data_IF_946293313208
#
_entry.id   IF_946293313208
#
_cell.length_a   1.000
_cell.length_b   1.000
_cell.length_c   1.000
_cell.angle_alpha   90.00
_cell.angle_beta   90.00
_cell.angle_gamma   90.00
#
_symmetry.space_group_name_H-M   'P 1'
#
loop_
_entity.id
_entity.type
_entity.pdbx_description
1 polymer ?
#
# COMPACT_ATOMS: atom_id res chain seq x y z
N UNK A 1 22.94 6.27 -7.49
CA UNK A 1 22.76 7.68 -7.54
C UNK A 1 23.01 8.46 -6.24
N UNK A 2 23.52 10.05 -5.69
CA UNK A 2 23.08 10.06 -4.88
C UNK A 2 21.85 10.78 -3.82
N UNK A 3 22.08 10.89 -3.00
CA UNK A 3 20.98 11.07 -1.71
C UNK A 3 20.77 12.36 -2.58
N UNK A 4 19.58 12.70 -2.86
CA UNK A 4 18.97 14.38 -3.00
C UNK A 4 17.82 14.75 -2.32
N UNK A 5 18.11 15.97 -1.70
CA UNK A 5 17.36 16.40 -1.02
C UNK A 5 16.28 17.25 -1.57
N UNK A 6 14.81 17.46 -1.82
CA UNK A 6 13.83 17.79 -2.22
C UNK A 6 13.12 18.81 -1.17
N UNK A 7 13.11 20.16 -1.59
CA UNK A 7 11.96 20.81 -0.95
C UNK A 7 10.67 20.83 -1.39
N UNK A 8 9.73 20.39 -0.83
CA UNK A 8 9.00 19.95 -1.24
C UNK A 8 7.87 21.38 -1.06
N UNK A 9 8.13 22.17 0.05
CA UNK A 9 7.34 23.66 0.13
C UNK A 9 6.01 23.35 1.15
N UNK A 10 5.86 22.20 1.93
CA UNK A 10 4.77 21.87 2.42
C UNK A 10 4.52 22.83 3.77
N UNK A 11 3.44 23.42 4.26
CA UNK A 11 3.41 23.86 5.25
C UNK A 11 3.35 23.29 6.61
N UNK A 12 2.69 21.74 6.47
CA UNK A 12 2.94 21.17 7.82
C UNK A 12 3.56 19.94 7.67
N UNK A 13 3.53 18.57 8.66
CA UNK A 13 4.11 17.53 8.29
C UNK A 13 3.68 16.48 7.17
N UNK A 14 4.72 16.17 6.65
CA UNK A 14 4.23 15.14 5.14
C UNK A 14 4.15 13.78 6.14
N UNK A 15 2.90 12.70 5.37
CA UNK A 15 2.65 11.78 5.82
C UNK A 15 3.10 10.91 4.54
N UNK A 16 3.05 10.45 3.26
CA UNK A 16 3.40 9.50 2.47
C UNK A 16 4.01 10.62 1.10
N UNK A 17 4.50 9.93 0.40
CA UNK A 17 5.43 10.02 -1.09
C UNK A 17 5.42 8.85 -1.65
N UNK A 18 4.91 9.22 -2.88
CA UNK A 18 4.71 8.41 -3.92
C UNK A 18 5.74 8.48 -5.23
N UNK A 19 6.79 8.18 -5.55
CA UNK A 19 6.87 8.50 -7.32
C UNK A 19 5.87 7.82 -8.37
N UNK A 20 6.07 8.02 -9.46
CA UNK A 20 5.29 7.55 -10.38
C UNK A 20 5.98 6.25 -10.78
N UNK A 21 5.24 5.91 -11.78
CA UNK A 21 5.96 4.81 -12.19
C UNK A 21 7.37 5.00 -13.60
N UNK A 22 7.27 5.94 -14.00
CA UNK A 22 8.44 6.33 -14.42
C UNK A 22 9.95 7.14 -13.92
N UNK A 23 9.47 7.34 -12.60
CA UNK A 23 10.66 8.20 -11.68
C UNK A 23 10.34 9.62 -12.15
N UNK A 24 9.49 9.72 -12.66
CA UNK A 24 9.71 11.38 -13.21
C UNK A 24 9.00 12.53 -12.42
N UNK A 25 7.92 11.79 -11.75
CA UNK A 25 6.69 13.03 -10.94
C UNK A 25 6.50 12.37 -9.25
N UNK A 26 6.49 13.18 -8.73
CA UNK A 26 6.57 12.67 -6.92
C UNK A 26 5.34 13.34 -6.69
N UNK A 27 4.42 12.63 -5.91
CA UNK A 27 3.29 13.24 -5.25
C UNK A 27 3.68 13.09 -3.86
N UNK A 28 3.42 14.15 -2.88
CA UNK A 28 3.58 14.12 -1.96
C UNK A 28 2.23 14.40 -0.80
N UNK A 29 2.09 14.45 0.28
CA UNK A 29 0.69 13.74 1.11
C UNK A 29 1.28 14.62 2.19
N UNK A 30 0.20 16.25 2.75
CA UNK A 30 0.50 16.64 4.10
C UNK A 30 -0.27 16.82 5.16
N UNK A 31 -0.36 17.07 5.91
CA UNK A 31 -0.99 17.90 7.36
C UNK A 31 -1.70 19.28 6.58
N UNK A 32 -0.88 19.70 5.81
CA UNK A 32 -2.08 20.93 5.03
C UNK A 32 -3.08 21.05 4.62
N UNK A 33 -3.72 19.98 4.24
CA UNK A 33 -4.71 19.41 3.15
C UNK A 33 -4.34 19.08 2.14
N UNK A 34 -3.22 19.84 1.39
CA UNK A 34 -2.98 19.84 0.31
C UNK A 34 -2.04 18.69 -0.36
N UNK A 35 -2.11 18.14 -1.47
CA UNK A 35 -0.75 16.98 -2.41
C UNK A 35 -0.22 17.57 -3.50
N UNK A 36 1.17 18.10 -3.31
CA UNK A 36 1.86 18.18 -4.38
C UNK A 36 2.22 17.62 -5.45
N UNK A 37 2.49 18.27 -6.50
CA UNK A 37 3.14 17.26 -7.45
C UNK A 37 4.21 18.17 -8.31
N UNK A 38 5.43 16.84 -7.83
CA UNK A 38 6.86 17.65 -8.19
C UNK A 38 7.25 16.71 -9.34
N UNK A 39 7.63 17.54 -10.18
CA UNK A 39 8.18 17.27 -11.26
C UNK A 39 10.05 16.78 -10.88
N UNK A 40 10.96 15.58 -11.27
CA UNK A 40 11.69 15.68 -11.25
C UNK A 40 12.53 15.25 -12.79
N UNK A 41 13.63 16.04 -12.76
CA UNK A 41 14.41 16.06 -14.29
C UNK A 41 16.04 16.08 -13.53
N UNK A 42 16.22 15.05 -13.55
CA UNK A 42 18.08 14.68 -13.38
C UNK A 42 17.88 15.23 -11.50
N UNK A 43 19.10 16.24 -11.25
CA UNK A 43 19.22 16.88 -9.94
C UNK A 43 17.98 17.97 -9.53
N UNK A 44 17.38 18.57 -10.64
CA UNK A 44 16.34 19.45 -10.14
C UNK A 44 15.28 18.37 -10.19
N UNK A 45 14.17 19.89 -9.12
CA UNK A 45 12.69 19.35 -8.54
C UNK A 45 12.02 20.47 -8.75
N UNK A 46 10.42 20.88 -9.64
CA UNK A 46 9.85 22.35 -9.34
C UNK A 46 8.52 21.03 -9.40
N UNK A 47 7.96 21.97 -8.39
CA UNK A 47 6.27 22.13 -8.11
C UNK A 47 5.84 22.30 -9.26
N UNK A 48 5.03 21.28 -10.22
CA UNK A 48 4.13 21.64 -11.46
C UNK A 48 2.84 21.18 -10.92
N UNK A 49 2.24 21.19 -9.95
CA UNK A 49 0.77 21.78 -9.41
C UNK A 49 0.75 20.98 -7.67
N UNK A 50 -0.43 22.14 -7.18
CA UNK A 50 -1.09 21.83 -6.05
C UNK A 50 -2.36 21.33 -6.15
N UNK A 51 -3.04 19.97 -5.80
CA UNK A 51 -4.29 19.80 -5.13
C UNK A 51 -4.73 19.77 -3.95
N UNK A 52 -5.76 20.65 -4.54
CA UNK A 52 -7.24 21.06 -3.09
C UNK A 52 -8.23 20.33 -3.66
N UNK A 53 -8.52 19.89 -2.36
CA UNK A 53 -10.17 19.56 -2.37
C UNK A 53 -10.18 18.08 -0.69
N UNK A 54 -9.24 17.87 -0.21
CA UNK A 54 -9.39 17.29 1.15
C UNK A 54 -9.64 18.68 2.07
N UNK A 55 -10.51 18.17 3.33
CA UNK A 55 -11.32 19.33 4.54
C UNK A 55 -10.15 19.04 5.72
N UNK A 56 -8.96 17.64 5.71
CA UNK A 56 -8.14 16.85 6.82
C UNK A 56 -6.98 16.77 6.31
N UNK A 57 -6.22 16.35 7.28
CA UNK A 57 -4.65 15.77 6.43
C UNK A 57 -5.13 14.22 5.87
N UNK A 58 -3.91 14.79 4.80
CA UNK A 58 -3.92 13.86 3.71
C UNK A 58 -3.00 12.82 4.33
N UNK A 59 -3.48 11.25 4.14
CA UNK A 59 -2.52 10.22 4.72
C UNK A 59 -1.72 9.42 4.06
N UNK A 60 -2.32 9.04 2.78
CA UNK A 60 -1.67 8.58 2.02
C UNK A 60 -2.34 8.96 0.27
N UNK A 61 -0.74 8.78 -0.60
CA UNK A 61 -1.19 8.80 -1.96
C UNK A 61 -0.45 7.50 -2.85
N UNK A 62 -1.29 7.06 -3.87
CA UNK A 62 -1.08 6.34 -4.55
C UNK A 62 -1.31 6.34 -6.08
N UNK A 63 -0.05 6.42 -7.02
CA UNK A 63 -0.48 6.44 -8.68
C UNK A 63 -1.02 4.70 -8.96
N UNK A 64 -1.88 5.12 -9.83
CA UNK A 64 -2.10 4.11 -10.80
C UNK A 64 -0.86 4.11 -11.93
N UNK A 65 -1.43 2.79 -12.52
CA UNK A 65 -0.76 1.89 -14.14
C UNK A 65 -0.93 3.41 -14.80
N UNK A 66 0.43 3.20 -15.45
CA UNK A 66 0.31 4.57 -16.57
C UNK A 66 -0.89 3.73 -17.54
N UNK A 67 -0.76 2.56 -17.89
CA UNK A 67 -2.15 2.54 -18.59
C UNK A 67 -3.45 2.98 -18.87
N UNK A 68 -3.86 3.24 -17.46
CA UNK A 68 -5.26 3.85 -17.52
C UNK A 68 -4.86 4.93 -17.44
N UNK A 69 -3.87 5.79 -17.46
CA UNK A 69 -3.21 7.21 -17.68
C UNK A 69 -2.76 7.65 -16.67
N UNK A 70 -2.38 9.26 -16.73
CA UNK A 70 -1.89 10.14 -14.89
C UNK A 70 -3.28 9.81 -14.21
N UNK A 71 -3.29 9.18 -13.43
CA UNK A 71 -4.53 8.79 -12.19
C UNK A 71 -3.86 9.17 -10.89
N UNK A 72 -3.90 9.62 -10.03
CA UNK A 72 -3.11 9.79 -8.71
C UNK A 72 -4.66 9.40 -7.38
N UNK A 73 -4.82 8.91 -6.68
CA UNK A 73 -5.35 8.24 -5.54
C UNK A 73 -4.85 9.33 -4.60
N UNK A 74 -5.81 9.69 -3.58
CA UNK A 74 -5.74 10.27 -2.26
C UNK A 74 -6.49 9.66 -0.98
N UNK A 75 -6.31 9.70 -0.04
CA UNK A 75 -7.40 9.42 1.21
C UNK A 75 -6.68 10.23 2.04
N UNK A 76 -7.34 10.62 2.87
CA UNK A 76 -7.59 12.11 4.31
C UNK A 76 -8.10 11.16 5.24
N UNK A 77 -8.36 12.51 6.25
CA UNK A 77 -8.75 11.89 7.68
C UNK A 77 -10.11 12.86 7.55
N UNK A 78 -10.85 13.15 6.56
CA UNK A 78 -11.96 13.54 6.47
C UNK A 78 -12.72 12.58 6.21
N UNK A 79 -12.70 10.92 5.58
CA UNK A 79 -13.34 10.21 5.42
C UNK A 79 -13.22 9.87 3.69
N UNK A 80 -13.19 10.55 2.70
CA UNK A 80 -12.98 10.69 1.59
C UNK A 80 -11.70 10.47 1.45
N UNK A 81 -11.89 9.31 -0.01
CA UNK A 81 -10.83 8.95 -1.04
C UNK A 81 -11.34 9.45 -2.38
N UNK A 82 -9.98 10.50 -2.80
CA UNK A 82 -10.37 11.62 -3.94
C UNK A 82 -9.26 10.55 -4.69
N UNK A 83 -10.63 10.91 -6.61
CA UNK A 83 -8.90 10.53 -7.65
C UNK A 83 -8.99 11.37 -8.55
N UNK A 84 -7.68 11.84 -8.35
CA UNK A 84 -7.34 12.92 -9.42
C UNK A 84 -6.81 12.11 -10.68
N UNK A 85 -7.01 13.23 -11.75
CA UNK A 85 -6.62 12.60 -13.22
C UNK A 85 -6.35 13.72 -13.75
N UNK A 86 -5.55 14.18 -14.83
CA UNK A 86 -4.62 14.88 -15.15
C UNK A 86 -5.35 15.00 -16.28
N UNK A 87 -5.39 15.93 -16.96
CA UNK A 87 -6.33 16.35 -18.26
C UNK A 87 -5.55 16.72 -19.48
N UNK A 88 -5.04 17.74 -19.10
CA UNK A 88 -3.64 18.07 -19.52
C UNK A 88 -2.70 18.43 -18.87
N UNK A 89 -1.21 18.75 -19.58
CA UNK A 89 0.06 18.98 -18.91
C UNK A 89 -0.04 19.66 -17.37
N UNK A 90 0.49 19.07 -16.49
CA UNK A 90 -0.04 19.92 -15.20
C UNK A 90 -1.62 20.34 -14.73
N UNK A 91 -2.23 19.95 -15.18
CA UNK A 91 -3.87 20.38 -15.05
C UNK A 91 -4.63 18.72 -14.55
N UNK A 92 -4.65 19.03 -13.50
CA UNK A 92 -5.47 17.75 -12.47
C UNK A 92 -6.65 18.82 -12.20
N UNK A 93 -7.71 17.76 -12.27
CA UNK A 93 -8.95 17.82 -12.02
C UNK A 93 -9.41 16.48 -11.00
N UNK A 94 -10.18 17.08 -9.98
CA UNK A 94 -10.96 15.93 -9.31
C UNK A 94 -12.04 15.21 -9.99
N UNK A 95 -11.95 13.57 -10.39
CA UNK A 95 -12.34 13.08 -11.36
C UNK A 95 -13.37 12.21 -10.63
N UNK A 96 -12.98 11.93 -9.29
CA UNK A 96 -14.29 10.92 -8.64
C UNK A 96 -13.83 11.29 -6.95
N UNK A 97 -15.13 11.50 -6.07
CA UNK A 97 -15.03 11.45 -4.39
C UNK A 97 -16.11 10.46 -4.07
N UNK A 98 -14.98 9.31 -3.79
CA UNK A 98 -15.77 8.34 -2.63
C UNK A 98 -16.04 8.66 -1.25
N UNK A 99 -17.49 8.76 -0.25
CA UNK A 99 -17.50 9.26 0.71
C UNK A 99 -18.18 7.94 1.63
N UNK A 100 -17.96 6.71 0.95
CA UNK A 100 -18.58 5.15 1.75
C UNK A 100 -18.35 5.04 3.08
N UNK A 101 -16.88 5.74 3.52
CA UNK A 101 -16.58 5.86 5.21
C UNK A 101 -16.53 6.52 6.48
N UNK A 102 -17.30 6.09 6.91
CA UNK A 102 -17.50 7.52 8.27
C UNK A 102 -16.56 7.73 9.29
N UNK A 103 -15.40 7.19 8.88
CA UNK A 103 -14.23 8.07 9.60
C UNK A 103 -13.21 7.66 8.91
N UNK A 104 -11.86 8.31 9.22
CA UNK A 104 -10.88 8.57 8.55
C UNK A 104 -10.30 6.93 7.80
N UNK A 105 -9.81 7.56 6.83
CA UNK A 105 -9.75 6.50 5.41
C UNK A 105 -7.51 6.44 5.52
N UNK A 106 -7.13 5.35 6.10
CA UNK A 106 -5.73 5.71 6.88
C UNK A 106 -4.95 5.10 5.18
N UNK A 107 -4.98 4.29 4.50
CA UNK A 107 -4.35 3.72 3.43
C UNK A 107 -5.45 3.33 2.06
N UNK A 108 -4.51 3.52 1.23
CA UNK A 108 -4.98 3.59 -0.15
C UNK A 108 -3.76 2.34 -1.21
N UNK A 109 -4.39 2.04 -1.25
CA UNK A 109 -3.31 0.72 -2.89
C UNK A 109 -4.38 0.34 -4.01
N UNK A 110 -3.41 0.77 -5.09
CA UNK A 110 -3.75 0.38 -6.39
C UNK A 110 -3.98 -1.36 -6.61
N UNK A 111 -4.72 -1.76 -7.52
CA UNK A 111 -4.48 -3.09 -7.83
C UNK A 111 -3.67 -3.36 -8.37
N UNK A 112 -3.09 -4.86 -8.94
CA UNK A 112 -2.53 -4.92 -10.38
C UNK A 112 -3.24 -4.82 -11.65
N UNK A 113 -2.73 -4.29 -12.46
CA UNK A 113 -2.90 -3.85 -13.47
C UNK A 113 -3.90 -4.86 -14.79
N UNK A 114 -3.04 -6.09 -14.57
CA UNK A 114 -3.93 -7.29 -14.97
C UNK A 114 -5.51 -7.04 -14.21
N UNK A 115 -6.16 -6.36 -13.34
CA UNK A 115 -7.34 -6.67 -12.47
C UNK A 115 -8.20 -5.62 -12.87
N UNK A 116 -7.46 -4.47 -14.05
CA UNK A 116 -7.82 -3.41 -14.10
C UNK A 116 -7.63 -2.06 -13.30
N UNK A 117 -8.43 -0.98 -13.70
CA UNK A 117 -8.20 0.13 -12.84
C UNK A 117 -8.99 0.02 -11.31
N UNK A 118 -8.83 -0.31 -10.30
CA UNK A 118 -9.35 -1.03 -8.75
C UNK A 118 -8.34 -0.79 -7.90
N UNK A 119 -9.25 0.13 -6.71
CA UNK A 119 -8.19 0.81 -5.51
C UNK A 119 -9.19 0.16 -4.24
N UNK A 120 -8.33 -0.39 -3.28
CA UNK A 120 -8.63 -0.33 -1.99
C UNK A 120 -8.55 0.60 -0.74
N UNK A 121 -8.96 0.79 -0.52
CA UNK A 121 -8.77 1.48 0.81
C UNK A 121 -8.99 0.96 2.00
N UNK A 122 -8.20 1.25 3.38
CA UNK A 122 -8.74 1.02 4.34
C UNK A 122 -9.13 1.99 5.51
N UNK A 123 -10.17 2.00 6.52
CA UNK A 123 -10.85 2.85 7.31
C UNK A 123 -10.53 2.64 8.35
N UNK A 124 -10.80 3.59 9.52
CA UNK A 124 -10.82 3.16 11.24
C UNK A 124 -12.47 2.87 11.41
N UNK A 125 -13.08 2.95 10.51
CA UNK A 125 -14.37 2.62 10.57
C UNK A 125 -14.25 1.28 10.42
N UNK A 126 -13.24 0.40 10.76
CA UNK A 126 -13.17 -0.83 10.59
C UNK A 126 -13.27 -1.77 9.38
N UNK A 127 -13.44 -0.96 8.30
CA UNK A 127 -14.40 -1.63 7.04
C UNK A 127 -12.84 -1.46 5.44
N UNK A 128 -13.23 -2.57 4.72
CA UNK A 128 -12.14 -1.99 3.55
C UNK A 128 -13.26 -1.79 2.36
N UNK A 129 -13.04 -1.01 1.76
CA UNK A 129 -13.68 -0.44 0.72
C UNK A 129 -12.54 -0.57 -0.71
N UNK A 130 -13.25 -1.10 -1.69
CA UNK A 130 -12.49 -1.81 -2.90
C UNK A 130 -13.29 -1.26 -4.23
N UNK A 131 -12.80 -0.11 -4.81
CA UNK A 131 -14.13 0.30 -6.07
C UNK A 131 -12.87 0.17 -7.26
N UNK A 132 -13.35 -0.34 -7.83
CA UNK A 132 -13.87 -1.07 -9.37
C UNK A 132 -14.44 0.24 -10.71
N UNK A 133 -13.53 0.24 -10.94
CA UNK A 133 -13.80 1.13 -12.30
C UNK A 133 -14.40 0.34 -13.45
N UNK A 134 -15.85 0.58 -13.86
CA UNK A 134 -15.68 0.33 -15.09
C UNK A 134 -16.05 0.94 -16.45
N UNK A 135 -15.69 0.27 -17.71
CA UNK A 135 -15.71 0.58 -19.43
C UNK A 135 -16.28 2.03 -19.66
N UNK A 136 -17.60 2.00 -18.87
CA UNK A 136 -18.63 3.16 -18.85
C UNK A 136 -18.31 4.61 -18.12
N UNK A 137 -16.89 4.66 -17.29
CA UNK A 137 -16.62 5.22 -16.57
C UNK A 137 -17.26 5.82 -14.82
N UNK A 138 -18.11 4.69 -14.89
CA UNK A 138 -18.51 4.37 -13.16
C UNK A 138 -17.88 3.27 -12.39
N UNK A 139 -18.37 3.49 -11.20
CA UNK A 139 -17.41 3.08 -10.21
C UNK A 139 -18.31 1.58 -9.67
N UNK A 140 -17.90 0.96 -9.21
CA UNK A 140 -18.37 -0.34 -8.87
C UNK A 140 -18.10 -0.06 -7.31
N UNK A 141 -18.84 -0.34 -5.95
CA UNK A 141 -18.20 -0.15 -4.79
C UNK A 141 -18.42 -1.63 -3.97
N UNK A 142 -17.58 -2.33 -3.99
CA UNK A 142 -17.40 -3.63 -2.78
C UNK A 142 -16.69 -3.29 -1.91
N UNK A 143 -17.46 -3.97 -0.52
CA UNK A 143 -17.12 -4.00 1.14
C UNK A 143 -16.86 -4.90 1.75
N UNK A 144 -15.93 -4.79 2.68
CA UNK A 144 -15.40 -6.27 3.22
C UNK A 144 -16.13 -5.54 4.76
N UNK A 145 -17.08 -5.45 5.46
CA UNK A 145 -17.83 -5.03 6.55
C UNK A 145 -17.01 -5.52 7.78
N UNK A 146 -16.88 -5.12 8.64
CA UNK A 146 -15.84 -5.65 9.56
C UNK A 146 -14.64 -6.30 9.61
N UNK A 147 -13.95 -5.72 8.92
CA UNK A 147 -12.49 -6.81 8.35
C UNK A 147 -11.39 -6.37 9.85
N UNK A 148 -11.54 -5.47 10.29
CA UNK A 148 -10.76 -5.00 11.64
C UNK A 148 -12.06 -4.37 12.53
N UNK A 149 -12.25 -4.94 13.61
CA UNK A 149 -13.53 -4.24 14.65
C UNK A 149 -12.86 -3.02 14.74
N UNK A 150 -11.73 -2.27 15.39
CA UNK A 150 -11.20 -1.34 15.68
C UNK A 150 -11.47 -0.14 14.72
N UNK A 151 -10.33 -0.43 13.83
CA UNK A 151 -10.36 -0.02 12.60
C UNK A 151 -8.94 -0.69 11.89
N UNK A 152 -8.84 -0.32 10.36
CA UNK A 152 -8.00 -0.78 9.26
C UNK A 152 -6.74 0.48 8.92
N UNK A 153 -5.90 -0.13 9.35
CA UNK A 153 -4.28 0.76 9.63
C UNK A 153 -3.77 0.89 7.92
N UNK A 154 -4.21 -0.59 7.20
CA UNK A 154 -3.19 -0.44 6.30
C UNK A 154 -3.71 -1.92 4.97
N UNK A 155 -3.60 -1.51 4.20
CA UNK A 155 -4.14 -2.06 2.67
C UNK A 155 -3.30 -2.72 1.71
N UNK A 156 -3.05 -3.78 1.19
CA UNK A 156 -2.22 -4.39 0.14
C UNK A 156 -2.16 -4.93 -0.42
N UNK A 157 -2.18 -5.36 -1.92
CA UNK A 157 -2.86 -6.37 -3.04
C UNK A 157 -1.77 -7.51 -2.86
N UNK A 158 -2.05 -8.53 -3.49
CA UNK A 158 -1.43 -9.49 -4.05
C UNK A 158 -0.97 -9.29 -5.25
N UNK A 159 0.04 -9.65 -5.59
CA UNK A 159 0.43 -10.06 -7.09
C UNK A 159 -1.06 -10.57 -7.92
N UNK A 160 -0.94 -10.01 -9.03
CA UNK A 160 -1.91 -11.03 -9.80
C UNK A 160 -1.94 -12.22 -10.34
N UNK A 161 -1.07 -12.60 -10.46
CA UNK A 161 -0.55 -14.11 -10.82
C UNK A 161 -0.64 -14.64 -9.76
N UNK A 162 -1.20 -15.81 -10.11
CA UNK A 162 -1.43 -17.33 -8.81
C UNK A 162 -0.13 -17.84 -9.11
N UNK A 163 0.03 -18.17 -7.97
CA UNK A 163 1.54 -18.67 -7.10
C UNK A 163 1.79 -19.98 -8.25
N UNK A 164 2.87 -19.85 -9.30
CA UNK A 164 3.75 -20.90 -10.05
C UNK A 164 3.41 -20.57 -11.24
N UNK A 165 2.37 -19.55 -11.91
CA UNK A 165 2.07 -19.27 -13.25
C UNK A 165 2.51 -19.36 -14.46
N UNK A 166 4.04 -19.27 -14.16
CA UNK A 166 5.43 -19.61 -15.23
C UNK A 166 5.23 -20.62 -15.41
N UNK A 167 4.80 -22.06 -14.74
CA UNK A 167 4.72 -23.52 -15.11
C UNK A 167 3.57 -24.05 -16.21
N UNK A 168 2.85 -23.41 -15.92
CA UNK A 168 1.40 -23.82 -16.81
C UNK A 168 0.83 -22.97 -17.87
N UNK A 169 0.48 -23.43 -19.19
CA UNK A 169 -0.10 -22.97 -20.22
C UNK A 169 -1.34 -22.59 -20.67
N UNK A 170 -1.75 -22.42 -18.90
CA UNK A 170 -3.34 -21.92 -19.31
C UNK A 170 -3.81 -20.56 -18.90
N UNK A 171 -4.53 -19.92 -19.36
CA UNK A 171 -5.21 -18.56 -19.03
C UNK A 171 -5.38 -19.07 -17.35
N UNK A 172 -4.89 -18.39 -16.62
CA UNK A 172 -5.23 -18.04 -15.10
C UNK A 172 -6.23 -17.18 -14.75
N UNK A 173 -6.98 -17.46 -14.25
CA UNK A 173 -8.08 -16.56 -13.72
C UNK A 173 -7.43 -15.64 -12.76
N UNK A 174 -7.25 -14.25 -12.70
CA UNK A 174 -6.32 -13.17 -11.85
C UNK A 174 -7.11 -13.45 -10.23
N UNK A 175 -6.48 -13.87 -9.25
CA UNK A 175 -6.68 -14.03 -8.30
C UNK A 175 -6.44 -12.58 -7.72
N UNK A 176 -8.03 -12.33 -7.18
CA UNK A 176 -8.19 -11.08 -6.37
C UNK A 176 -7.83 -10.88 -4.53
N UNK A 177 -6.47 -10.86 -4.68
CA UNK A 177 -6.37 -10.83 -2.89
C UNK A 177 -5.60 -9.91 -1.88
N UNK A 178 -6.00 -9.37 -1.16
CA UNK A 178 -5.59 -8.54 -0.31
C UNK A 178 -5.35 -8.87 0.92
N UNK A 179 -3.84 -8.10 1.75
CA UNK A 179 -3.64 -8.12 2.83
C UNK A 179 -4.18 -6.97 3.72
N UNK A 180 -4.74 -7.10 4.99
CA UNK A 180 -4.60 -6.04 5.66
C UNK A 180 -4.21 -5.82 6.83
N UNK A 181 -3.62 -5.03 7.58
CA UNK A 181 -3.41 -4.89 9.52
C UNK A 181 -4.41 -3.94 9.82
N UNK A 182 -4.84 -3.87 11.25
CA UNK A 182 -5.89 -3.56 11.90
C UNK A 182 -4.89 -3.22 13.30
N UNK A 183 -6.12 -2.55 13.96
CA UNK A 183 -5.99 -1.85 15.18
C UNK A 183 -6.30 -3.55 16.64
N UNK A 184 -6.81 -4.44 15.95
CA UNK A 184 -6.79 -5.40 16.60
C UNK A 184 -5.67 -6.31 16.78
N UNK A 185 -4.52 -5.93 16.25
CA UNK A 185 -3.49 -6.21 16.45
C UNK A 185 -3.04 -7.60 15.22
N UNK A 186 -3.98 -7.85 14.70
CA UNK A 186 -4.18 -9.05 13.39
C UNK A 186 -3.49 -8.31 12.43
N UNK A 187 -3.23 -9.65 11.16
CA UNK A 187 -2.80 -9.68 10.40
C UNK A 187 -3.78 -10.10 9.26
N UNK A 188 -4.81 -9.92 8.13
CA UNK A 188 -5.48 -10.62 7.46
C UNK A 188 -5.62 -10.68 6.41
N UNK A 189 -5.98 -12.21 5.52
CA UNK A 189 -5.53 -12.05 3.84
C UNK A 189 -7.14 -12.51 3.72
N UNK A 190 -7.58 -11.70 2.65
CA UNK A 190 -9.30 -11.50 2.17
C UNK A 190 -8.47 -11.58 0.42
N UNK A 191 -9.38 -12.66 -0.27
CA UNK A 191 -10.15 -13.28 -1.32
C UNK A 191 -11.08 -13.01 -1.59
N UNK A 192 -11.39 -12.34 -2.78
CA UNK A 192 -12.68 -12.28 -3.42
C UNK A 192 -12.93 -13.66 -4.24
N UNK A 193 -14.36 -14.29 -3.90
CA UNK A 193 -14.70 -15.30 -4.45
C UNK A 193 -16.24 -14.91 -4.53
N UNK A 194 -16.06 -15.15 -6.76
CA UNK A 194 -17.52 -14.97 -7.12
C UNK A 194 -18.19 -13.79 -6.68
N UNK A 195 -17.94 -12.88 -6.64
CA UNK A 195 -17.85 -11.12 -6.15
C UNK A 195 -18.31 -11.31 -4.56
N UNK A 196 -17.56 -11.78 -3.65
CA UNK A 196 -17.78 -11.78 -2.81
C UNK A 196 -16.32 -11.64 -1.36
N UNK A 197 -16.03 -10.85 -0.90
CA UNK A 197 -14.77 -11.10 -0.06
C UNK A 197 -15.05 -11.70 0.68
N UNK A 198 -14.07 -12.71 1.16
CA UNK A 198 -14.17 -13.73 2.28
C UNK A 198 -12.62 -13.60 2.77
N UNK A 199 -12.53 -14.20 4.15
CA UNK A 199 -10.81 -13.97 4.97
C UNK A 199 -10.62 -15.25 4.15
N UNK A 200 -9.46 -15.21 3.37
CA UNK A 200 -9.01 -16.60 2.42
C UNK A 200 -8.33 -17.47 3.61
N UNK A 201 -8.00 -17.27 5.00
CA UNK A 201 -7.40 -17.99 5.85
C UNK A 201 -7.55 -17.85 7.19
N UNK A 202 -8.50 -18.43 8.00
CA UNK A 202 -9.33 -18.62 9.71
C UNK A 202 -7.80 -19.87 10.30
N UNK A 203 -7.06 -19.59 11.25
CA UNK A 203 -7.69 -18.15 12.01
C UNK A 203 -6.46 -16.77 11.28
N UNK A 204 -6.69 -15.53 11.50
CA UNK A 204 -6.05 -14.54 11.28
C UNK A 204 -4.60 -14.51 11.85
N UNK A 205 -3.95 -14.02 11.33
CA UNK A 205 -2.42 -14.08 11.71
C UNK A 205 -2.04 -13.06 12.50
N UNK A 206 -1.91 -14.00 14.08
CA UNK A 206 -1.79 -13.15 15.30
C UNK A 206 -0.58 -13.37 15.62
N UNK A 207 0.44 -12.92 15.46
CA UNK A 207 1.94 -12.27 16.66
C UNK A 207 2.22 -10.78 17.16
N UNK A 208 1.67 -9.89 16.52
CA UNK A 208 1.68 -8.70 16.97
C UNK A 208 0.75 -8.21 18.27
N UNK A 209 1.41 -7.75 19.25
CA UNK A 209 1.04 -7.59 20.36
C UNK A 209 0.45 -5.89 20.95
N UNK A 210 0.63 -5.34 19.66
CA UNK A 210 0.05 -3.89 19.65
C UNK A 210 -0.89 -3.46 18.44
N UNK A 211 -0.74 -2.48 17.46
CA UNK A 211 -1.31 -2.37 16.43
C UNK A 211 -0.76 -2.45 15.49
N UNK A 212 -1.12 -3.18 14.20
CA UNK A 212 -0.15 -3.34 13.13
C UNK A 212 -0.33 -2.10 12.71
N UNK A 213 0.94 -1.51 12.22
CA UNK A 213 0.63 0.01 10.94
C UNK A 213 0.71 -0.03 10.14
N UNK A 214 1.60 -1.20 9.38
CA UNK A 214 1.35 -1.26 7.87
C UNK A 214 1.49 -2.88 7.26
N UNK A 215 1.32 -2.93 6.21
CA UNK A 215 0.71 -4.16 5.30
C UNK A 215 1.46 -4.46 4.26
N UNK A 216 2.50 -5.14 3.73
CA UNK A 216 3.18 -5.23 2.55
C UNK A 216 3.26 -6.41 2.30
N UNK A 217 2.44 -6.83 0.89
CA UNK A 217 2.43 -8.22 0.20
C UNK A 217 3.78 -7.77 -0.28
N UNK A 218 4.93 -8.66 -0.72
CA UNK A 218 5.72 -9.05 -1.86
C UNK A 218 5.66 -9.16 -3.31
N UNK A 219 5.71 -8.21 -4.26
CA UNK A 219 5.81 -8.97 -5.38
C UNK A 219 6.25 -9.94 -5.74
N UNK A 220 5.66 -10.99 -6.10
CA UNK A 220 6.38 -12.35 -6.18
C UNK A 220 6.53 -12.41 -8.33
N UNK A 221 7.12 -11.96 -8.40
CA UNK A 221 7.81 -12.16 -9.52
C UNK A 221 8.61 -13.73 -9.91
N UNK A 222 8.00 -14.50 -9.89
CA UNK A 222 8.51 -15.95 -10.11
C UNK A 222 8.92 -16.67 -8.74
N UNK A 223 8.79 -16.43 -7.23
CA UNK A 223 8.84 -17.26 -6.17
C UNK A 223 8.10 -18.22 -6.09
N UNK A 224 8.22 -19.31 -5.70
CA UNK A 224 7.27 -20.45 -5.47
C UNK A 224 6.53 -20.23 -3.72
N UNK A 225 6.69 -19.10 -3.26
CA UNK A 225 6.10 -18.45 -2.20
C UNK A 225 5.24 -16.86 -2.37
N UNK A 226 4.47 -17.05 -1.50
CA UNK A 226 4.15 -16.10 -1.00
C UNK A 226 4.16 -15.17 0.30
N UNK A 227 4.83 -13.67 0.25
CA UNK A 227 5.92 -13.22 1.45
C UNK A 227 4.72 -11.84 1.53
N UNK A 228 4.16 -11.95 2.77
CA UNK A 228 3.71 -10.60 3.75
C UNK A 228 4.68 -10.27 4.68
N UNK A 229 4.97 -8.93 4.64
CA UNK A 229 5.55 -8.08 5.66
C UNK A 229 4.36 -7.38 6.68
N UNK A 230 4.62 -7.11 7.90
CA UNK A 230 3.85 -6.86 8.61
C UNK A 230 4.89 -5.80 9.41
N UNK A 231 4.43 -4.62 10.16
CA UNK A 231 4.80 -3.70 10.86
C UNK A 231 3.95 -3.18 11.76
N UNK A 232 4.27 -3.24 13.12
CA UNK A 232 3.49 -2.80 14.21
C UNK A 232 3.87 -2.22 15.44
N UNK A 233 3.54 -1.37 15.84
CA UNK A 233 3.40 -0.25 16.88
C UNK A 233 4.07 -1.16 18.11
N UNK A 234 4.40 -2.28 18.45
CA UNK A 234 4.72 -3.40 19.44
C UNK A 234 6.38 -3.39 19.01
N UNK A 235 6.76 -2.96 17.36
CA UNK A 235 8.02 -2.59 17.16
C UNK A 235 8.79 -3.59 16.74
N UNK A 236 8.05 -4.59 16.52
CA UNK A 236 8.72 -5.84 15.52
C UNK A 236 8.06 -5.57 14.09
N UNK A 237 8.89 -6.26 13.48
CA UNK A 237 8.35 -6.82 12.22
C UNK A 237 8.78 -8.23 12.04
N UNK A 238 7.45 -8.59 11.19
CA UNK A 238 6.76 -10.08 10.93
C UNK A 238 6.99 -10.01 9.40
N UNK A 239 7.50 -11.27 8.77
CA UNK A 239 7.30 -11.44 7.59
C UNK A 239 6.44 -13.17 7.58
N UNK A 240 5.63 -12.81 6.90
CA UNK A 240 4.62 -14.50 6.74
C UNK A 240 5.14 -14.66 5.23
N UNK A 241 5.12 -16.02 5.27
CA UNK A 241 5.16 -17.04 4.28
C UNK A 241 4.67 -17.91 4.21
N UNK A 242 4.06 -18.47 3.03
CA UNK A 242 3.03 -19.33 2.42
C UNK A 242 3.96 -20.23 1.53
N UNK A 243 3.93 -21.54 1.14
CA UNK A 243 4.74 -22.16 0.33
C UNK A 243 4.05 -22.59 -0.83
N UNK A 244 2.58 -22.88 -0.58
CA UNK A 244 1.40 -23.22 -1.36
C UNK A 244 0.25 -22.84 -1.18
N UNK A 245 -1.30 -22.19 -2.20
CA UNK A 245 -2.57 -22.07 -2.10
C UNK A 245 -2.85 -23.48 -1.37
N UNK A 246 -3.15 -22.30 -0.03
CA UNK A 246 -4.21 -23.19 0.98
C UNK A 246 -2.98 -23.85 1.89
N UNK A 247 -2.06 -23.80 2.07
CA UNK A 247 -0.67 -23.93 3.15
C UNK A 247 -1.14 -22.63 4.75
N UNK A 248 -0.55 -23.48 5.16
CA UNK A 248 -1.02 -22.25 6.42
C UNK A 248 0.27 -21.10 6.56
N UNK A 249 -0.14 -20.15 6.88
CA UNK A 249 1.17 -19.04 6.34
C UNK A 249 1.87 -19.76 7.63
N UNK A 250 3.14 -18.91 7.56
CA UNK A 250 4.10 -19.37 8.68
C UNK A 250 4.70 -17.74 8.89
N UNK A 251 4.18 -17.55 10.35
CA UNK A 251 5.01 -16.08 10.59
C UNK A 251 6.50 -16.61 11.20
N UNK A 252 7.71 -15.53 11.22
CA UNK A 252 8.84 -15.36 11.79
C UNK A 252 9.16 -13.87 11.99
N UNK A 253 9.87 -13.77 13.00
CA UNK A 253 10.20 -12.32 13.51
C UNK A 253 11.02 -12.30 12.92
N UNK A 254 11.57 -10.68 11.85
CA UNK A 254 12.44 -9.97 11.29
C UNK A 254 13.44 -9.93 12.20
N UNK A 255 12.64 -9.00 13.15
CA UNK A 255 13.51 -7.74 14.54
C UNK A 255 12.72 -7.58 15.36
N UNK A 256 13.01 -7.08 16.34
CA UNK A 256 12.22 -6.46 17.61
C UNK A 256 13.22 -5.06 17.33
N UNK A 257 12.74 -4.10 16.86
CA UNK A 257 13.13 -2.60 17.06
C UNK A 257 13.38 -1.49 18.08
N UNK A 258 12.48 -2.60 19.39
CA UNK A 258 11.93 -1.91 20.41
C UNK A 258 11.67 -0.62 20.35
N UNK A 259 11.21 -0.04 19.11
CA UNK A 259 10.41 1.31 18.95
C UNK A 259 9.45 1.10 17.84
N UNK A 260 8.33 2.08 17.80
CA UNK A 260 7.43 1.60 16.92
C UNK A 260 7.58 1.42 15.09
N UNK A 261 7.25 0.88 14.51
CA UNK A 261 7.92 0.77 13.14
C UNK A 261 6.25 1.39 12.34
N UNK A 262 6.73 2.54 11.85
CA UNK A 262 5.65 2.79 10.64
C UNK A 262 5.48 2.08 9.82
N UNK A 263 6.28 1.99 8.70
CA UNK A 263 6.03 1.52 7.41
C UNK A 263 7.28 0.45 7.30
N UNK A 264 6.67 -0.69 5.97
CA UNK A 264 7.24 -1.59 5.53
C UNK A 264 6.89 -1.32 3.82
N UNK A 265 7.72 -1.75 3.04
CA UNK A 265 7.93 -1.50 1.40
C UNK A 265 8.74 -2.69 0.68
N UNK A 266 7.90 -3.40 -0.12
CA UNK A 266 8.72 -4.14 -0.75
C UNK A 266 9.49 -3.33 -1.70
N UNK A 267 11.03 -4.02 -2.88
CA UNK A 267 11.50 -3.36 -3.89
C UNK A 267 10.54 -4.38 -5.26
N UNK A 268 10.19 -3.76 -5.87
CA UNK A 268 9.46 -4.18 -6.99
C UNK A 268 10.03 -5.82 -7.30
N UNK A 269 11.28 -6.55 -7.28
CA UNK A 269 11.82 -7.56 -7.48
C UNK A 269 10.99 -8.31 -6.57
N UNK A 270 10.86 -8.16 -4.89
CA UNK A 270 10.08 -8.93 -4.15
C UNK A 270 11.37 -9.15 -3.00
N UNK A 271 12.56 -8.84 -3.19
CA UNK A 271 14.38 -9.77 -2.60
C UNK A 271 14.07 -8.37 -1.21
N UNK A 272 14.12 -7.73 -1.48
CA UNK A 272 14.54 -6.11 -0.67
C UNK A 272 13.24 -5.65 -0.42
N UNK A 273 13.05 -5.68 1.47
CA UNK A 273 12.19 -5.09 2.18
C UNK A 273 13.30 -3.90 3.30
N UNK A 274 12.57 -2.30 3.16
CA UNK A 274 12.86 -1.64 3.61
C UNK A 274 11.81 -1.17 4.88
N UNK A 275 12.71 -0.64 6.10
CA UNK A 275 11.58 -0.27 7.30
C UNK A 275 11.89 0.55 7.68
N UNK A 276 11.06 1.01 8.04
CA UNK A 276 10.88 2.67 8.85
C UNK A 276 10.51 2.65 10.43
N UNK A 277 11.27 2.85 10.55
CA UNK A 277 11.33 3.09 12.57
C UNK A 277 10.88 4.59 12.83
N UNK A 278 10.53 4.59 14.17
CA UNK A 278 10.18 5.94 15.13
C UNK A 278 11.47 6.72 15.23
N UNK A 279 12.63 6.28 15.26
CA UNK A 279 13.80 6.50 15.29
C UNK A 279 14.35 7.54 14.14
N UNK A 280 13.29 7.90 12.74
CA UNK A 280 13.84 7.87 11.78
C UNK A 280 15.01 7.70 11.20
N UNK A 281 15.10 6.21 11.31
CA UNK A 281 16.05 5.07 10.42
C UNK A 281 14.69 4.52 9.17
N UNK A 282 16.26 4.28 8.10
CA UNK A 282 15.07 3.35 7.58
C UNK A 282 16.26 2.37 7.14
N UNK A 283 16.07 1.10 7.62
CA UNK A 283 16.96 -0.10 7.68
C UNK A 283 16.55 -1.16 6.11
N UNK A 284 17.44 -1.75 5.44
CA UNK A 284 16.90 -2.19 4.23
C UNK A 284 17.49 -4.00 4.79
N UNK A 285 16.55 -4.78 4.34
CA UNK A 285 16.71 -6.31 4.40
C UNK A 285 16.57 -7.11 3.74
N UNK A 286 17.48 -8.51 3.19
CA UNK A 286 17.28 -9.13 2.28
C UNK A 286 17.37 -10.59 3.24
N UNK A 287 16.57 -11.44 2.34
CA UNK A 287 17.06 -13.04 2.98
C UNK A 287 17.86 -13.89 1.95
N UNK A 288 18.21 -14.74 3.35
CA UNK A 288 19.68 -14.81 2.72
C UNK A 288 19.24 -16.58 1.60
N UNK A 289 20.27 -17.40 1.55
CA UNK A 289 19.74 -18.83 0.90
C UNK A 289 19.45 -19.25 1.98
N UNK A 290 19.66 -19.39 3.67
CA UNK A 290 19.51 -19.94 4.29
C UNK A 290 18.21 -19.65 5.51
N UNK A 291 16.87 -18.84 4.21
CA UNK A 291 16.07 -18.40 4.51
C UNK A 291 16.53 -17.31 6.13
N UNK A 292 17.19 -16.72 6.33
CA UNK A 292 17.98 -15.77 7.00
C UNK A 292 17.39 -14.47 6.72
N UNK A 293 17.16 -13.83 7.55
CA UNK A 293 17.19 -12.38 7.00
C UNK A 293 17.96 -11.13 7.81
N UNK A 294 18.73 -10.98 6.46
CA UNK A 294 20.21 -9.86 7.18
C UNK A 294 19.63 -8.36 6.43
N UNK A 295 20.44 -7.07 7.43
CA UNK A 295 19.96 -5.97 7.61
C UNK A 295 21.27 -5.62 6.57
N UNK A 296 20.78 -5.32 5.24
CA UNK A 296 22.05 -5.17 4.36
C UNK A 296 22.47 -3.41 4.03
N UNK A 297 21.52 -2.56 4.76
CA UNK A 297 22.05 -1.20 4.71
C UNK A 297 21.12 -0.51 5.90
N UNK A 298 21.67 0.29 6.96
CA UNK A 298 20.81 1.60 7.40
C UNK A 298 21.06 2.84 6.23
N UNK A 299 19.96 3.53 6.09
CA UNK A 299 19.72 5.19 5.90
C UNK A 299 19.93 5.82 6.85
N UNK A 300 20.71 6.95 7.59
CA UNK A 300 20.33 7.36 8.54
C UNK A 300 19.79 8.88 7.67
N UNK A 301 19.32 9.98 8.45
CA UNK A 301 18.68 11.08 7.70
C UNK A 301 19.81 11.75 7.27
#
# INVERSE_FOLDING_TARGET
MPAQKIETGHEDALHDVAMDYYGKRLATASSDTTIKIIGITGSSSQQLAVLHGHKGPVWGVAWAHPKFGSILASCSYDAQVIIWKENNQNEWLQAHVFNDHKSSVNSIAWAPHELGLCLACGSSDGDISVFTARDDGSWDTTRIEQAHPVGVTSVSWAPSTALGAFIGSGLLDPVQKLASGGCDNMVKVWRLYNGSWKMDYSPALQMHTDWVRDVAWAPNLGLPKSTIASASQDGKVIIWTCGKEGEQWKGAILKDFKTPVWRVSWSLTGNLLSVADANNNVTLWKETVDDEWQEVNAIEP
#
